data_IF_095831361949
#
_entry.id   IF_095831361949
#
_cell.length_a   1.000
_cell.length_b   1.000
_cell.length_c   1.000
_cell.angle_alpha   90.00
_cell.angle_beta   90.00
_cell.angle_gamma   90.00
#
_symmetry.space_group_name_H-M   'P 1'
#
loop_
_entity.id
_entity.type
_entity.pdbx_description
1 polymer ?
#
# COMPACT_ATOMS: atom_id res chain seq x y z
N UNK A 1 -3.50 -3.00 -20.61
CA UNK A 1 -2.80 -2.02 -20.51
C UNK A 1 -2.91 -1.63 -19.43
N UNK A 2 -2.08 -1.34 -18.57
CA UNK A 2 -1.76 -0.76 -17.23
C UNK A 2 -1.85 0.51 -17.49
N UNK A 3 -2.97 1.20 -16.41
CA UNK A 3 -3.35 3.09 -15.91
C UNK A 3 -2.53 2.73 -14.56
N UNK A 4 -1.57 3.61 -14.74
CA UNK A 4 -0.90 4.37 -13.60
C UNK A 4 -1.40 5.39 -12.90
N UNK A 5 -2.28 5.55 -12.32
CA UNK A 5 -3.19 6.58 -11.36
C UNK A 5 -2.62 7.53 -10.83
N UNK A 6 -1.29 7.09 -10.02
CA UNK A 6 -0.49 8.18 -9.66
C UNK A 6 -0.35 9.48 -10.72
N UNK A 7 -0.20 9.34 -12.16
CA UNK A 7 0.32 10.05 -12.50
C UNK A 7 -0.60 11.35 -13.23
N UNK A 8 -1.79 10.99 -12.00
CA UNK A 8 -2.96 12.07 -12.31
C UNK A 8 -2.74 12.83 -10.24
N UNK A 9 -1.72 12.62 -9.67
CA UNK A 9 -1.26 13.15 -8.41
C UNK A 9 -1.34 15.19 -9.15
N UNK A 10 -1.59 15.77 -8.16
CA UNK A 10 -1.58 17.39 -8.65
C UNK A 10 0.03 17.77 -8.17
N UNK A 11 0.55 18.83 -8.43
CA UNK A 11 1.47 19.34 -7.99
C UNK A 11 1.83 19.54 -6.86
N UNK A 12 2.71 18.99 -5.51
CA UNK A 12 2.54 18.36 -4.78
C UNK A 12 2.31 19.53 -3.60
N UNK A 13 3.07 20.97 -4.02
CA UNK A 13 2.46 22.32 -3.52
C UNK A 13 0.73 22.53 -3.06
N UNK A 14 0.10 21.91 -4.53
CA UNK A 14 -1.79 21.31 -4.28
C UNK A 14 -2.19 20.35 -3.14
N UNK A 15 -1.10 19.50 -2.88
CA UNK A 15 -1.67 18.39 -2.11
C UNK A 15 -2.56 19.19 -0.81
N UNK A 16 -3.55 18.69 -0.32
CA UNK A 16 -4.13 18.38 1.17
C UNK A 16 -2.95 18.61 2.04
N UNK A 17 -3.12 19.31 3.01
CA UNK A 17 -1.84 19.17 4.19
C UNK A 17 -2.82 18.66 5.18
N UNK A 18 -2.04 17.91 5.94
CA UNK A 18 -2.59 17.16 7.73
C UNK A 18 -2.83 18.14 8.37
N UNK A 19 -3.36 17.80 9.69
CA UNK A 19 -3.01 18.16 10.85
C UNK A 19 -2.14 18.90 11.23
N UNK A 20 -0.72 18.48 11.30
CA UNK A 20 0.62 19.32 11.31
C UNK A 20 1.55 19.57 9.82
N UNK A 21 0.76 19.75 8.88
CA UNK A 21 1.33 20.11 8.09
C UNK A 21 2.39 19.97 7.14
N UNK A 22 2.19 18.19 6.96
CA UNK A 22 2.33 17.25 6.29
C UNK A 22 1.76 17.62 4.74
N UNK A 23 2.20 17.08 3.59
CA UNK A 23 1.56 16.92 2.67
C UNK A 23 0.67 15.50 2.87
N UNK A 24 -0.55 15.49 2.82
CA UNK A 24 -1.11 13.76 2.71
C UNK A 24 -1.34 13.39 1.50
N UNK A 25 -0.60 12.23 0.94
CA UNK A 25 -0.48 11.42 -0.17
C UNK A 25 -1.87 10.52 -0.21
N UNK A 26 -2.66 10.02 1.23
CA UNK A 26 -3.09 8.76 1.28
C UNK A 26 -4.45 9.39 1.27
N UNK A 27 -4.86 10.67 0.88
CA UNK A 27 -6.57 10.86 0.44
C UNK A 27 -6.64 10.59 -1.20
N UNK A 28 -7.79 10.59 -1.40
CA UNK A 28 -7.68 10.54 -3.13
C UNK A 28 -8.33 12.28 -3.55
N UNK A 29 -8.02 12.96 -2.70
CA UNK A 29 -7.96 14.74 -3.32
C UNK A 29 -6.97 14.87 -3.67
N UNK A 30 -5.84 14.64 -3.59
CA UNK A 30 -4.46 14.83 -4.14
C UNK A 30 -4.62 14.36 -5.55
N UNK A 31 -5.34 13.29 -5.99
CA UNK A 31 -5.64 12.75 -7.33
C UNK A 31 -6.76 13.87 -8.12
N UNK A 32 -6.27 14.32 -9.57
CA UNK A 32 -7.64 14.61 -9.82
C UNK A 32 -8.49 13.93 -11.25
N UNK A 33 -8.82 13.44 -9.50
CA UNK A 33 -10.59 12.34 -10.05
C UNK A 33 -11.01 12.80 -11.36
N UNK A 34 -11.01 14.23 -11.68
CA UNK A 34 -12.45 14.34 -12.85
C UNK A 34 -11.47 14.51 -13.87
N UNK A 35 -10.41 14.34 -13.93
CA UNK A 35 -9.20 13.90 -15.06
C UNK A 35 -9.28 12.87 -15.26
N UNK A 36 -9.19 12.10 -14.32
CA UNK A 36 -8.80 10.61 -14.27
C UNK A 36 -10.49 9.93 -15.18
N UNK A 37 -11.38 9.91 -13.98
CA UNK A 37 -12.92 9.98 -14.90
C UNK A 37 -13.17 10.21 -16.45
N UNK A 38 -13.14 11.25 -16.64
CA UNK A 38 -12.77 11.67 -18.57
C UNK A 38 -12.04 10.76 -18.78
N UNK A 39 -10.85 10.90 -18.56
CA UNK A 39 -10.08 9.83 -19.74
C UNK A 39 -10.33 8.13 -19.67
N UNK A 40 -10.92 8.03 -18.33
CA UNK A 40 -11.60 6.65 -18.61
C UNK A 40 -12.81 6.18 -19.47
N UNK A 41 -13.48 7.53 -19.22
CA UNK A 41 -14.72 7.60 -20.21
C UNK A 41 -14.39 7.56 -21.77
N UNK A 42 -13.81 8.36 -22.33
CA UNK A 42 -12.66 8.14 -23.47
C UNK A 42 -11.99 6.79 -24.01
N UNK A 43 -11.20 6.29 -22.93
CA UNK A 43 -10.55 4.90 -23.13
C UNK A 43 -11.41 3.83 -23.54
N UNK A 44 -12.74 3.74 -22.74
CA UNK A 44 -13.43 2.61 -22.53
C UNK A 44 -15.00 2.91 -23.82
N UNK A 45 -14.61 4.10 -24.72
CA UNK A 45 -15.08 4.34 -25.88
C UNK A 45 -14.57 4.21 -27.30
N UNK A 46 -12.62 3.64 -26.68
CA UNK A 46 -11.60 3.49 -27.87
C UNK A 46 -11.10 4.62 -28.34
N UNK A 47 -11.49 5.52 -27.53
CA UNK A 47 -10.49 6.89 -27.53
C UNK A 47 -8.91 7.19 -27.41
N UNK A 48 -8.52 7.69 -27.85
CA UNK A 48 -7.02 7.82 -27.88
C UNK A 48 -6.79 8.75 -26.45
N UNK A 49 -6.40 8.73 -25.36
CA UNK A 49 -5.87 10.18 -24.54
C UNK A 49 -4.71 10.21 -24.04
N UNK A 50 -4.54 11.43 -23.94
CA UNK A 50 -2.89 11.88 -23.16
C UNK A 50 -2.92 12.50 -21.60
N UNK A 51 -2.18 10.86 -21.16
CA UNK A 51 -2.43 11.05 -20.00
C UNK A 51 -0.92 12.20 -19.29
N UNK A 52 -1.53 12.62 -18.18
CA UNK A 52 0.07 13.07 -17.37
C UNK A 52 0.83 12.60 -17.01
N UNK A 53 2.03 12.87 -16.65
CA UNK A 53 3.01 12.45 -16.02
C UNK A 53 3.51 13.07 -14.41
N UNK A 54 3.33 12.40 -13.34
CA UNK A 54 4.15 13.20 -12.06
C UNK A 54 5.35 12.65 -12.01
N UNK A 55 6.37 13.81 -11.73
CA UNK A 55 7.79 13.51 -11.24
C UNK A 55 8.01 13.36 -9.84
N UNK A 56 7.71 12.25 -8.89
CA UNK A 56 7.69 11.92 -7.66
C UNK A 56 9.14 12.55 -7.21
N UNK A 57 10.41 12.62 -7.67
CA UNK A 57 11.81 13.50 -7.16
C UNK A 57 11.11 14.60 -7.06
N UNK A 58 10.24 15.81 -7.91
CA UNK A 58 10.10 17.52 -8.04
C UNK A 58 8.94 17.51 -7.44
N UNK A 59 8.15 16.63 -7.20
CA UNK A 59 6.39 16.97 -7.04
C UNK A 59 5.94 17.37 -7.84
N UNK A 60 5.79 17.52 -9.24
CA UNK A 60 5.63 18.13 -10.35
C UNK A 60 4.83 17.36 -11.08
N UNK A 61 3.45 17.68 -11.64
CA UNK A 61 2.54 16.99 -12.86
C UNK A 61 2.81 17.61 -14.22
N UNK A 62 3.04 17.23 -15.25
CA UNK A 62 3.60 17.60 -16.77
C UNK A 62 2.36 16.58 -17.52
N UNK A 63 1.47 17.43 -17.82
CA UNK A 63 -0.44 17.47 -18.54
C UNK A 63 0.30 17.18 -19.99
N UNK A 64 -0.09 16.01 -20.33
CA UNK A 64 -0.52 15.26 -21.67
C UNK A 64 0.72 14.78 -22.41
N UNK A 65 1.76 13.68 -21.69
CA UNK A 65 3.05 13.02 -21.73
C UNK A 65 2.88 11.66 -22.24
N UNK A 66 1.99 11.01 -21.77
CA UNK A 66 1.81 9.39 -22.15
C UNK A 66 0.23 9.09 -23.06
N UNK A 67 0.39 8.74 -24.39
CA UNK A 67 -0.31 8.00 -24.81
C UNK A 67 -0.90 7.45 -24.32
N UNK A 68 -2.54 6.87 -24.11
CA UNK A 68 -2.78 5.64 -23.71
C UNK A 68 -4.09 5.49 -24.23
N UNK A 69 -4.42 4.22 -25.26
CA UNK A 69 -5.54 3.49 -26.03
C UNK A 69 -5.42 2.65 -25.90
N UNK A 70 -7.10 1.69 -25.69
CA UNK A 70 -7.08 0.56 -25.65
C UNK A 70 -7.67 -0.35 -27.03
N UNK A 71 -7.41 -1.28 -27.28
CA UNK A 71 -7.77 -1.80 -28.53
C UNK A 71 -9.26 -2.99 -28.29
N UNK A 72 -9.99 -3.22 -28.91
CA UNK A 72 -10.96 -4.18 -28.82
C UNK A 72 -10.66 -5.73 -28.04
N UNK A 73 -11.26 -6.29 -27.32
CA UNK A 73 -11.08 -7.27 -26.35
C UNK A 73 -9.37 -7.04 -25.54
N UNK A 74 -8.87 -5.62 -25.46
CA UNK A 74 -8.30 -5.77 -24.11
C UNK A 74 -8.88 -4.73 -22.49
N UNK A 75 -8.28 -5.71 -21.81
CA UNK A 75 -8.99 -4.84 -20.15
C UNK A 75 -7.50 -3.79 -19.83
N UNK A 76 -8.38 -2.46 -19.07
CA UNK A 76 -7.66 -1.77 -18.92
C UNK A 76 -7.14 -1.93 -17.18
N UNK A 77 -5.69 -2.47 -16.85
CA UNK A 77 -5.39 -2.57 -15.39
C UNK A 77 -5.57 -1.19 -14.83
N UNK A 78 -6.22 -1.20 -13.79
CA UNK A 78 -5.99 0.60 -12.88
C UNK A 78 -5.06 -0.08 -11.41
N UNK A 79 -4.08 0.48 -11.43
CA UNK A 79 -3.61 0.61 -10.38
C UNK A 79 -3.61 1.34 -9.42
N UNK A 80 -4.53 1.38 -7.45
CA UNK A 80 -4.61 2.24 -7.37
C UNK A 80 -4.90 1.96 -5.98
N UNK A 81 -3.94 2.88 -4.93
CA UNK A 81 -4.50 2.75 -3.55
C UNK A 81 -6.40 3.42 -3.43
N UNK A 82 -6.40 3.93 -4.21
CA UNK A 82 -8.05 4.48 -4.06
C UNK A 82 -8.90 4.25 -5.32
N UNK A 83 -8.49 2.40 -5.62
CA UNK A 83 -9.28 1.87 -6.72
C UNK A 83 -10.59 1.77 -6.68
N UNK A 84 -11.17 1.64 -5.61
CA UNK A 84 -12.66 1.40 -4.89
C UNK A 84 -13.14 2.81 -4.69
N UNK A 85 -12.68 4.13 -4.61
CA UNK A 85 -12.99 5.04 -4.73
C UNK A 85 -14.28 5.69 -5.75
N UNK A 86 -15.13 6.14 -5.06
CA UNK A 86 -16.65 5.63 -6.17
C UNK A 86 -16.26 6.90 -7.13
N UNK A 87 -15.96 8.32 -6.75
CA UNK A 87 -15.94 9.65 -7.45
C UNK A 87 -14.49 9.23 -8.79
N UNK A 88 -13.97 8.40 -8.39
CA UNK A 88 -12.84 7.82 -9.56
C UNK A 88 -13.68 7.54 -11.22
N UNK A 89 -14.29 6.95 -10.70
CA UNK A 89 -15.17 5.74 -11.70
C UNK A 89 -16.38 6.14 -12.08
N UNK A 90 -17.15 7.03 -11.61
CA UNK A 90 -18.54 7.57 -11.13
C UNK A 90 -19.19 7.52 -12.82
N UNK A 91 -18.55 7.70 -13.52
CA UNK A 91 -19.41 8.02 -14.82
C UNK A 91 -19.33 6.18 -15.97
N UNK A 92 -18.35 5.68 -15.27
CA UNK A 92 -18.03 4.33 -15.52
C UNK A 92 -19.64 3.14 -15.39
N UNK A 93 -20.13 2.47 -16.23
CA UNK A 93 -20.85 2.08 -15.62
C UNK A 93 -20.62 0.85 -15.24
N UNK A 94 -21.16 -0.12 -14.42
CA UNK A 94 -20.88 -0.74 -12.90
C UNK A 94 -20.50 -2.27 -13.84
N UNK A 95 -21.47 -2.97 -14.93
CA UNK A 95 -21.04 -3.82 -15.78
C UNK A 95 -19.70 -3.84 -16.63
N UNK A 96 -19.27 -2.71 -16.65
CA UNK A 96 -17.88 -2.42 -17.10
C UNK A 96 -16.99 -2.58 -16.68
N UNK A 97 -16.95 -2.76 -15.41
CA UNK A 97 -15.96 -2.60 -13.63
C UNK A 97 -15.86 -3.98 -13.43
N UNK A 98 -14.78 -4.33 -13.51
CA UNK A 98 -13.86 -5.69 -12.01
C UNK A 98 -13.21 -5.14 -11.21
N UNK A 99 -13.48 -5.29 -10.20
CA UNK A 99 -12.98 -4.55 -8.75
C UNK A 99 -12.33 -5.56 -7.67
N UNK A 100 -11.20 -5.64 -8.05
CA UNK A 100 -10.51 -6.69 -7.07
C UNK A 100 -9.78 -5.64 -5.49
N UNK A 101 -10.14 -6.47 -4.07
CA UNK A 101 -9.45 -5.50 -3.06
C UNK A 101 -8.46 -6.58 -2.91
N UNK A 102 -6.92 -6.29 -2.60
CA UNK A 102 -5.82 -6.88 -2.02
C UNK A 102 -5.78 -6.75 -0.49
N UNK A 103 -5.30 -8.02 0.22
CA UNK A 103 -4.90 -7.29 1.50
C UNK A 103 -4.19 -8.83 2.19
N UNK A 104 -2.92 -8.90 2.73
CA UNK A 104 -2.74 -9.64 3.59
C UNK A 104 -3.62 -10.52 4.60
N UNK A 105 -4.45 -11.00 4.19
CA UNK A 105 -5.68 -11.55 5.17
C UNK A 105 -4.95 -12.78 5.68
N UNK A 106 -3.96 -12.57 6.44
CA UNK A 106 -3.59 -13.56 7.20
C UNK A 106 -4.30 -14.41 8.02
N UNK A 107 -4.84 -15.80 8.26
CA UNK A 107 -5.84 -16.26 9.00
C UNK A 107 -5.33 -17.42 10.33
N UNK A 108 -4.03 -16.48 10.76
CA UNK A 108 -2.93 -16.68 11.95
C UNK A 108 -3.36 -16.66 13.41
N UNK A 109 -3.31 -17.25 14.30
CA UNK A 109 -4.07 -17.04 16.01
C UNK A 109 -2.72 -16.93 16.51
N UNK A 110 -2.30 -15.89 17.88
CA UNK A 110 -1.11 -15.81 18.38
C UNK A 110 -1.31 -17.32 19.48
N UNK A 111 -0.58 -17.52 20.44
CA UNK A 111 -0.36 -18.03 21.55
C UNK A 111 -1.68 -17.82 22.48
N UNK A 112 -2.07 -16.98 22.46
CA UNK A 112 -3.28 -16.58 23.35
C UNK A 112 -4.63 -16.57 23.07
N UNK A 113 -5.12 -16.76 21.42
CA UNK A 113 -5.96 -17.19 20.58
C UNK A 113 -6.11 -16.16 19.66
N UNK A 114 -5.58 -14.83 19.75
CA UNK A 114 -5.82 -13.71 19.00
C UNK A 114 -5.10 -13.42 17.84
N UNK A 115 -6.41 -13.02 16.84
CA UNK A 115 -5.91 -13.53 15.31
C UNK A 115 -4.72 -12.42 15.05
N UNK A 116 -3.88 -12.30 14.86
CA UNK A 116 -3.32 -11.61 13.70
C UNK A 116 -3.24 -10.34 12.99
N UNK A 117 -2.88 -9.23 13.27
CA UNK A 117 -3.54 -8.17 12.86
C UNK A 117 -3.31 -7.87 11.05
N UNK A 118 -3.77 -7.98 9.73
CA UNK A 118 -3.22 -7.96 8.53
C UNK A 118 -2.66 -6.71 8.25
N UNK A 119 -3.14 -5.39 9.26
CA UNK A 119 -2.10 -3.91 9.43
C UNK A 119 -0.90 -4.53 9.67
N UNK A 120 -1.05 -5.01 10.74
CA UNK A 120 0.67 -4.85 11.25
C UNK A 120 1.62 -5.61 9.89
N UNK A 121 0.74 -6.89 9.23
CA UNK A 121 2.03 -7.55 8.35
C UNK A 121 1.93 -6.34 7.45
N UNK A 122 0.79 -5.62 6.70
CA UNK A 122 0.98 -4.78 5.67
C UNK A 122 2.09 -3.38 6.09
N UNK A 123 2.19 -3.26 7.56
CA UNK A 123 3.09 -2.47 8.13
C UNK A 123 4.46 -3.00 7.99
N UNK A 124 4.89 -4.21 8.07
CA UNK A 124 5.93 -4.92 7.95
C UNK A 124 6.79 -5.01 7.10
N UNK A 125 5.39 -5.49 5.65
CA UNK A 125 5.96 -5.25 4.18
C UNK A 125 6.28 -4.02 3.88
N UNK A 126 5.87 -2.92 4.23
CA UNK A 126 6.05 -1.54 3.49
C UNK A 126 7.52 -0.78 4.16
N UNK A 127 8.02 -1.54 5.87
CA UNK A 127 9.32 -1.39 6.44
C UNK A 127 10.23 -2.26 5.61
N UNK A 128 9.95 -3.52 5.20
CA UNK A 128 10.92 -4.15 4.69
C UNK A 128 11.04 -3.63 3.28
N UNK A 129 10.32 -3.54 2.13
CA UNK A 129 10.04 -2.98 1.22
C UNK A 129 11.10 -1.33 1.22
N UNK A 130 10.80 -0.57 2.13
CA UNK A 130 11.46 0.75 1.99
C UNK A 130 12.72 0.42 2.44
N UNK A 131 13.27 -0.39 3.42
CA UNK A 131 14.79 -0.93 3.77
C UNK A 131 15.80 -1.13 2.61
N UNK A 132 14.87 -1.79 1.76
CA UNK A 132 15.66 -2.71 0.42
C UNK A 132 15.94 -1.42 -0.58
N UNK A 133 14.84 -0.63 -0.62
CA UNK A 133 14.95 0.28 -1.72
C UNK A 133 15.17 2.17 -1.19
N UNK A 134 15.33 2.46 -0.46
CA UNK A 134 15.60 3.32 0.53
C UNK A 134 15.79 3.38 1.29
N UNK A 135 16.86 4.52 1.84
CA UNK A 135 17.64 4.49 3.25
C UNK A 135 16.70 5.00 4.21
N UNK A 136 15.75 4.21 3.93
CA UNK A 136 14.61 4.83 5.26
C UNK A 136 14.24 3.84 6.26
N UNK A 137 14.79 4.50 7.52
CA UNK A 137 14.46 3.53 8.93
C UNK A 137 12.95 2.81 9.16
N UNK A 138 13.01 1.46 9.09
CA UNK A 138 11.77 1.37 9.75
C UNK A 138 10.71 2.00 10.53
N UNK A 139 11.80 2.14 11.57
CA UNK A 139 11.16 3.15 12.78
C UNK A 139 10.42 4.44 12.11
N UNK A 140 10.70 5.19 10.86
CA UNK A 140 9.79 6.17 10.97
C UNK A 140 8.59 5.60 10.26
N UNK A 141 8.43 4.63 9.54
CA UNK A 141 7.16 3.87 9.29
C UNK A 141 6.09 3.60 10.28
N UNK A 142 7.09 2.65 11.70
CA UNK A 142 5.97 2.41 12.85
C UNK A 142 5.57 3.71 13.52
N UNK A 143 6.67 4.94 13.36
CA UNK A 143 6.14 6.15 13.81
C UNK A 143 4.67 6.61 13.35
N UNK A 144 4.68 6.73 11.42
CA UNK A 144 3.46 7.42 10.88
C UNK A 144 2.40 6.61 10.54
N UNK A 145 2.34 4.91 11.38
CA UNK A 145 1.84 4.36 10.74
C UNK A 145 0.26 4.54 11.33
N UNK A 146 0.11 5.38 12.21
CA UNK A 146 -1.01 5.93 12.61
C UNK A 146 -1.94 6.52 11.39
N UNK A 147 -1.22 7.65 10.70
CA UNK A 147 -1.52 8.63 9.87
C UNK A 147 -2.47 7.62 8.31
N UNK A 148 -1.73 6.27 8.33
CA UNK A 148 -2.12 5.50 7.19
C UNK A 148 -3.39 5.47 7.47
N UNK A 149 -3.43 4.58 8.66
CA UNK A 149 -4.30 3.67 9.29
C UNK A 149 -5.65 4.64 9.29
N UNK A 150 -5.60 6.16 10.30
CA UNK A 150 -6.74 7.36 9.81
C UNK A 150 -6.91 7.45 8.13
N UNK A 151 -5.97 7.44 7.47
CA UNK A 151 -6.45 7.67 5.99
C UNK A 151 -7.08 6.41 5.25
N UNK A 152 -6.61 5.22 5.92
CA UNK A 152 -7.65 3.93 5.11
C UNK A 152 -8.60 3.76 5.31
N UNK A 153 -9.04 3.96 6.99
CA UNK A 153 -10.07 3.90 7.60
C UNK A 153 -11.45 4.92 6.93
N UNK A 154 -10.91 6.36 6.38
CA UNK A 154 -11.59 7.12 5.84
C UNK A 154 -11.86 6.53 4.01
N UNK A 155 -11.13 6.07 3.43
CA UNK A 155 -11.21 6.57 2.26
C UNK A 155 -10.63 4.79 1.34
N UNK A 156 -10.73 4.26 2.08
CA UNK A 156 -10.50 2.82 1.50
C UNK A 156 -11.39 1.84 2.13
N UNK A 157 -11.20 1.51 3.47
CA UNK A 157 -11.80 0.51 4.29
C UNK A 157 -13.50 0.26 3.54
N UNK A 158 -14.41 1.69 4.06
CA UNK A 158 -15.58 2.03 3.71
C UNK A 158 -15.90 1.18 2.20
N UNK A 159 -14.99 1.20 1.34
CA UNK A 159 -15.27 0.64 -0.29
C UNK A 159 -14.84 -0.91 -0.31
N UNK A 160 -14.48 -1.26 1.09
CA UNK A 160 -13.69 -2.88 0.20
C UNK A 160 -14.92 -3.58 -0.26
N UNK A 161 -16.16 -3.38 0.78
CA UNK A 161 -17.33 -4.39 0.72
C UNK A 161 -18.23 -4.40 -0.85
N UNK A 162 -17.75 -3.04 -1.57
CA UNK A 162 -17.96 -3.07 -2.86
C UNK A 162 -17.16 -3.84 -4.32
N UNK A 163 -16.13 -4.45 -3.58
CA UNK A 163 -14.93 -5.27 -5.05
C UNK A 163 -15.40 -6.50 -4.86
N UNK A 164 -15.82 -6.99 -6.16
CA UNK A 164 -16.80 -8.10 -6.94
C UNK A 164 -15.39 -9.55 -6.13
N UNK A 165 -13.97 -9.15 -5.87
CA UNK A 165 -13.34 -9.97 -5.53
C UNK A 165 -12.73 -9.32 -3.99
N UNK A 166 -12.36 -10.29 -2.74
CA UNK A 166 -10.80 -9.88 -2.06
C UNK A 166 -10.17 -11.23 -2.52
N UNK A 167 -8.80 -10.63 -2.64
CA UNK A 167 -7.78 -12.08 -2.57
C UNK A 167 -7.00 -11.50 -1.69
N UNK A 168 -6.78 -12.24 -0.41
CA UNK A 168 -5.91 -12.29 0.63
C UNK A 168 -4.38 -13.15 -0.31
N UNK A 169 -3.21 -11.50 -0.10
CA UNK A 169 -1.74 -11.42 -0.28
C UNK A 169 -1.04 -12.44 0.58
N UNK A 170 -1.84 -12.32 1.67
CA UNK A 170 -1.04 -13.47 3.11
C UNK A 170 -0.60 -14.36 3.06
N UNK A 171 0.52 -14.60 3.31
CA UNK A 171 1.89 -15.55 3.14
C UNK A 171 2.33 -16.34 4.57
N UNK A 172 1.43 -17.60 4.21
CA UNK A 172 1.54 -18.66 5.60
C UNK A 172 2.78 -18.51 5.93
N UNK A 173 4.09 -18.42 4.88
CA UNK A 173 5.44 -18.35 5.83
C UNK A 173 5.95 -17.35 5.60
N UNK A 174 5.31 -16.15 5.68
CA UNK A 174 6.02 -14.63 5.85
C UNK A 174 6.92 -14.50 7.10
N UNK A 175 6.19 -14.87 8.30
CA UNK A 175 6.35 -13.92 9.40
C UNK A 175 7.72 -15.15 10.39
N UNK A 176 7.95 -15.98 9.96
CA UNK A 176 9.53 -16.60 10.64
C UNK A 176 10.58 -16.36 9.71
N UNK A 177 10.35 -15.10 8.56
CA UNK A 177 11.37 -14.56 7.87
C UNK A 177 11.54 -13.25 7.84
N UNK A 178 10.43 -12.61 9.07
CA UNK A 178 10.56 -11.29 9.56
C UNK A 178 11.23 -10.98 11.16
N UNK A 179 11.26 -12.84 11.64
CA UNK A 179 11.79 -12.85 13.16
C UNK A 179 13.26 -11.99 12.69
N UNK A 180 14.59 -12.72 12.07
CA UNK A 180 15.59 -11.69 12.34
C UNK A 180 15.87 -11.01 11.58
N UNK A 181 14.77 -10.54 10.86
CA UNK A 181 14.72 -9.04 10.31
C UNK A 181 14.30 -7.74 11.42
N UNK A 182 13.43 -7.67 12.25
CA UNK A 182 12.75 -6.91 12.15
C UNK A 182 12.23 -6.98 14.48
N UNK A 183 12.72 -8.42 14.57
CA UNK A 183 12.25 -8.59 15.76
C UNK A 183 13.00 -7.97 17.13
N UNK A 184 13.97 -7.60 17.19
CA UNK A 184 14.91 -7.06 17.56
C UNK A 184 14.68 -5.05 17.73
N UNK A 185 14.23 -4.53 16.71
CA UNK A 185 13.60 -3.43 16.26
C UNK A 185 12.25 -3.29 17.36
N UNK A 186 11.76 -4.03 17.40
CA UNK A 186 10.10 -4.31 17.93
C UNK A 186 10.16 -4.02 19.39
N UNK A 187 11.46 -5.41 19.65
CA UNK A 187 11.97 -5.42 21.08
C UNK A 187 12.29 -3.75 21.22
N UNK A 188 13.47 -3.40 21.00
CA UNK A 188 13.93 -1.93 21.52
C UNK A 188 13.03 -0.93 21.36
N UNK A 189 11.83 -0.77 20.66
CA UNK A 189 11.20 0.02 20.29
C UNK A 189 9.80 -0.27 21.10
N UNK A 190 9.34 -1.20 21.39
CA UNK A 190 8.81 -1.27 23.01
C UNK A 190 9.13 -0.89 23.93
N UNK A 191 10.49 -0.99 24.30
CA UNK A 191 11.12 -0.47 25.62
C UNK A 191 11.28 1.41 25.05
N UNK A 192 11.34 2.08 24.14
CA UNK A 192 11.67 3.12 23.95
C UNK A 192 10.47 4.42 24.07
N UNK A 193 9.39 3.54 23.45
CA UNK A 193 7.92 4.13 23.43
C UNK A 193 6.94 3.96 25.04
N UNK A 194 7.52 3.37 25.73
CA UNK A 194 6.45 2.72 26.99
C UNK A 194 6.52 4.17 27.27
N UNK A 195 5.19 4.61 27.83
CA UNK A 195 4.86 5.46 28.88
C UNK A 195 4.79 6.62 28.43
N UNK A 196 5.54 7.01 26.89
CA UNK A 196 5.04 8.00 26.32
C UNK A 196 4.01 8.37 25.27
N UNK A 197 2.72 9.69 25.92
CA UNK A 197 1.66 9.65 25.61
C UNK A 197 1.34 10.17 23.90
N UNK A 198 2.92 10.68 23.45
CA UNK A 198 2.67 10.97 21.65
C UNK A 198 3.20 10.03 20.83
N UNK A 199 3.62 8.42 21.70
CA UNK A 199 4.03 7.26 20.44
C UNK A 199 3.25 6.30 20.95
N UNK A 200 2.18 6.13 21.82
CA UNK A 200 0.97 5.30 22.63
C UNK A 200 0.84 4.04 21.43
N UNK A 201 0.02 4.47 19.84
CA UNK A 201 0.51 3.89 19.09
C UNK A 201 1.31 3.38 18.63
N UNK A 202 2.44 3.31 18.35
CA UNK A 202 3.65 3.23 18.00
C UNK A 202 4.12 1.71 19.22
N UNK A 203 3.87 2.04 20.77
CA UNK A 203 4.39 1.08 21.73
C UNK A 203 3.30 -0.08 21.73
N UNK A 204 1.84 -0.08 21.24
CA UNK A 204 1.09 -0.57 21.13
C UNK A 204 0.94 -1.42 19.95
N UNK A 205 1.62 -1.21 18.95
CA UNK A 205 2.07 -2.05 18.33
C UNK A 205 3.87 -2.95 18.51
N UNK A 206 4.50 -2.17 18.74
CA UNK A 206 5.73 -2.39 18.83
C UNK A 206 5.66 -3.77 19.70
N UNK A 207 5.04 -3.40 21.14
CA UNK A 207 4.48 -4.65 21.82
C UNK A 207 3.96 -5.93 21.62
N UNK A 208 2.67 -5.47 20.63
CA UNK A 208 1.94 -6.64 20.35
C UNK A 208 3.10 -7.55 19.07
N UNK A 209 3.34 -7.02 18.51
CA UNK A 209 4.44 -7.62 17.30
C UNK A 209 5.61 -8.46 17.96
N UNK A 210 6.49 -7.62 18.97
CA UNK A 210 7.53 -8.27 19.54
C UNK A 210 6.93 -9.60 20.12
N UNK A 211 5.85 -9.47 21.02
CA UNK A 211 5.45 -10.29 21.47
C UNK A 211 5.19 -11.95 20.53
N UNK A 212 4.57 -10.94 19.32
CA UNK A 212 3.94 -12.55 18.38
C UNK A 212 5.16 -12.77 17.51
N UNK A 213 6.24 -11.92 17.32
CA UNK A 213 7.21 -12.55 16.41
C UNK A 213 8.28 -13.51 17.48
N UNK A 214 8.50 -13.28 18.67
CA UNK A 214 8.98 -13.81 19.79
C UNK A 214 8.31 -15.71 20.00
N UNK A 215 7.22 -15.93 19.98
CA UNK A 215 6.39 -16.77 19.67
C UNK A 215 6.87 -17.77 18.73
N UNK A 216 7.61 -16.99 17.50
CA UNK A 216 7.73 -17.99 16.00
C UNK A 216 9.34 -18.56 15.64
N UNK A 217 8.90 -19.64 15.39
CA UNK A 217 10.76 -20.27 14.75
C UNK A 217 11.10 -19.25 13.69
N UNK A 218 12.34 -18.89 13.96
CA UNK A 218 13.13 -17.98 12.48
C UNK A 218 13.23 -18.95 11.40
N UNK A 219 13.04 -18.33 10.26
CA UNK A 219 14.08 -18.99 9.16
C UNK A 219 15.27 -18.43 9.17
N UNK A 220 16.70 -18.44 9.19
CA UNK A 220 17.87 -17.66 9.19
C UNK A 220 18.42 -16.78 8.06
N UNK A 221 18.39 -17.54 6.80
CA UNK A 221 18.51 -17.10 5.37
C UNK A 221 16.72 -17.20 4.95
N UNK A 222 17.35 -15.72 2.98
CA UNK A 222 16.10 -16.52 2.60
C UNK A 222 16.03 -17.26 1.47
N UNK A 223 17.14 -18.27 1.39
CA UNK A 223 17.16 -19.57 0.09
C UNK A 223 15.69 -20.28 0.23
N UNK A 224 14.92 -20.47 1.24
CA UNK A 224 13.83 -21.22 0.98
C UNK A 224 12.71 -20.36 0.11
N UNK A 225 12.98 -19.21 0.21
CA UNK A 225 11.71 -18.56 -1.16
C UNK A 225 12.30 -18.14 -2.50
N UNK A 226 11.27 -19.17 -3.47
CA UNK A 226 11.48 -18.93 -4.87
C UNK A 226 12.07 -17.15 -5.36
N UNK A 227 13.00 -17.15 -6.07
CA UNK A 227 13.47 -15.77 -6.37
C UNK A 227 11.86 -14.95 -7.33
N UNK A 228 11.35 -16.03 -7.65
CA UNK A 228 9.69 -15.50 -8.37
C UNK A 228 8.37 -15.39 -7.14
N UNK A 229 8.61 -15.78 -6.12
CA UNK A 229 7.74 -15.27 -4.86
C UNK A 229 7.22 -13.67 -4.90
N UNK A 230 6.05 -13.51 -4.96
CA UNK A 230 5.83 -11.89 -4.48
C UNK A 230 6.91 -11.20 -3.12
N UNK A 231 6.97 -12.12 -2.42
CA UNK A 231 7.88 -12.15 -1.07
C UNK A 231 8.72 -11.22 -1.36
N UNK A 232 9.99 -11.98 -2.20
CA UNK A 232 10.95 -10.96 -2.64
C UNK A 232 10.88 -9.99 -3.11
N UNK A 233 9.67 -8.98 -3.05
CA UNK A 233 9.38 -7.41 -3.24
C UNK A 233 10.00 -6.93 -1.70
N UNK A 234 9.30 -7.74 -0.68
CA UNK A 234 10.00 -6.94 0.56
C UNK A 234 11.44 -7.52 1.38
N UNK A 235 11.57 -8.73 1.19
CA UNK A 235 12.80 -9.44 1.50
C UNK A 235 14.12 -9.47 0.68
N UNK A 236 14.07 -8.80 -0.86
CA UNK A 236 15.29 -8.52 -1.74
C UNK A 236 15.38 -9.99 -2.01
N UNK A 237 16.44 -9.79 -3.64
CA UNK A 237 16.30 -11.53 -4.21
C UNK A 237 15.43 -11.87 -5.12
N UNK A 238 14.75 -10.71 -5.71
CA UNK A 238 13.95 -11.17 -6.91
C UNK A 238 14.57 -11.37 -8.17
N UNK A 239 14.02 -12.50 -8.78
CA UNK A 239 14.53 -12.31 -10.42
C UNK A 239 14.05 -11.51 -11.49
N UNK A 240 12.99 -10.81 -10.75
CA UNK A 240 12.27 -9.64 -11.40
C UNK A 240 13.25 -8.57 -11.61
N UNK A 241 13.39 -7.54 -12.61
CA UNK A 241 13.69 -6.16 -12.56
C UNK A 241 12.77 -5.20 -12.12
N UNK A 242 12.58 -4.59 -11.07
CA UNK A 242 11.68 -3.45 -10.63
C UNK A 242 11.82 -1.93 -11.17
#
# INVERSE_FOLDING_TARGET
VPLIIDNYFYDLEMHPKDEFGDYDFETPQALDLALINEHLVKICNGEEVMIPFYDFKLGKRYLNRTKVKIEKDQILLIDSLHGLYPEMTKDIPSEQKFKIYLEPLLQLKDKDGDYVQWTDIRMIRRMLRDSVHRAYKPQQTLEHWHYVRNAEMRHIIPFNNTADFIISSGMPYELPLYVPKLLKDFKEWEVTYKGNPLREDAYLRSARIAKLLSAIEPVIDDSPVPEDSVLREFIGGSRFHY
#
